data_IF_842407945683
#
_entry.id   IF_842407945683
#
_cell.length_a   1.000
_cell.length_b   1.000
_cell.length_c   1.000
_cell.angle_alpha   90.00
_cell.angle_beta   90.00
_cell.angle_gamma   90.00
#
_symmetry.space_group_name_H-M   'P 1'
#
loop_
_entity.id
_entity.type
_entity.pdbx_description
1 polymer ?
#
# COMPACT_ATOMS: atom_id res chain seq x y z
N UNK A 1 24.35 5.04 -4.11
CA UNK A 1 23.89 5.87 -3.82
C UNK A 1 24.36 7.13 -2.85
N UNK A 2 23.85 8.51 -3.37
CA UNK A 2 23.86 9.76 -2.38
C UNK A 2 23.92 9.01 -1.10
N UNK A 3 24.47 9.06 0.09
CA UNK A 3 23.96 9.36 1.54
C UNK A 3 23.05 10.49 1.81
N UNK A 4 21.94 9.38 2.34
CA UNK A 4 20.69 10.51 2.75
C UNK A 4 21.11 11.36 4.03
N UNK A 5 20.86 12.66 4.55
CA UNK A 5 21.23 13.38 5.48
C UNK A 5 21.11 12.45 6.82
N UNK A 6 21.76 12.59 7.85
CA UNK A 6 21.51 11.58 8.79
C UNK A 6 21.50 12.63 10.70
N UNK A 7 21.00 13.46 9.97
CA UNK A 7 20.83 14.64 11.32
C UNK A 7 19.85 14.48 11.77
N UNK A 8 18.78 13.69 11.63
CA UNK A 8 17.46 13.69 12.25
C UNK A 8 17.48 11.92 12.73
N UNK A 9 16.75 12.37 13.90
CA UNK A 9 16.34 10.71 14.77
C UNK A 9 15.05 10.64 13.70
N UNK A 10 14.96 9.39 12.77
CA UNK A 10 13.99 9.13 11.84
C UNK A 10 13.57 7.51 12.30
N UNK A 11 12.46 7.13 12.12
CA UNK A 11 11.88 5.52 12.26
C UNK A 11 12.95 4.81 11.83
N UNK A 12 13.50 3.54 11.84
CA UNK A 12 14.06 2.92 10.96
C UNK A 12 12.69 2.49 10.23
N UNK A 13 13.47 2.48 8.94
CA UNK A 13 13.03 1.20 7.69
C UNK A 13 13.29 0.31 7.47
N UNK A 14 12.63 -0.79 7.13
CA UNK A 14 13.17 -2.61 6.75
C UNK A 14 14.01 -2.21 5.33
N UNK A 15 15.11 -3.32 5.30
CA UNK A 15 15.81 -2.99 4.15
C UNK A 15 15.39 -4.19 2.84
N UNK A 16 14.95 -3.65 1.46
CA UNK A 16 14.68 -4.34 0.74
C UNK A 16 15.39 -5.99 0.74
N UNK A 17 14.72 -7.35 0.58
CA UNK A 17 13.32 -7.22 0.13
C UNK A 17 12.59 -7.13 1.10
N UNK A 18 11.57 -6.55 1.44
CA UNK A 18 10.31 -6.28 2.78
C UNK A 18 9.42 -7.24 2.65
N UNK A 19 8.83 -7.45 3.75
CA UNK A 19 7.58 -8.16 3.75
C UNK A 19 6.98 -7.24 5.00
N UNK A 20 7.02 -6.23 5.15
CA UNK A 20 6.00 -5.03 5.79
C UNK A 20 6.57 -3.85 5.59
N UNK A 21 5.91 -2.85 5.21
CA UNK A 21 5.68 -1.74 5.01
C UNK A 21 6.60 -1.49 3.17
N UNK A 22 5.50 -2.36 2.92
CA UNK A 22 5.66 -2.62 1.17
C UNK A 22 5.35 -1.14 0.29
N UNK A 23 5.83 -0.75 -0.61
CA UNK A 23 5.22 0.32 -1.26
C UNK A 23 4.84 -1.18 -2.61
N UNK A 24 4.08 -1.07 -3.17
CA UNK A 24 3.31 -1.68 -4.05
C UNK A 24 2.63 -0.43 -5.31
N UNK A 25 3.08 -0.13 -6.16
CA UNK A 25 3.32 0.92 -7.64
C UNK A 25 2.30 0.61 -8.70
N UNK A 26 1.58 0.90 -8.73
CA UNK A 26 0.60 0.99 -10.06
C UNK A 26 1.12 2.00 -10.89
N UNK A 27 1.66 0.88 -12.01
CA UNK A 27 2.27 1.49 -13.02
C UNK A 27 0.90 1.04 -14.66
N UNK A 28 0.76 2.37 -14.39
CA UNK A 28 -0.37 2.80 -15.68
C UNK A 28 0.11 3.28 -17.38
N UNK A 29 1.65 3.28 -17.28
CA UNK A 29 1.82 2.92 -19.13
C UNK A 29 2.65 3.97 -19.11
N UNK A 30 3.94 3.54 -17.80
CA UNK A 30 5.63 4.41 -18.06
C UNK A 30 5.89 3.95 -19.58
N UNK A 31 6.61 5.08 -20.20
CA UNK A 31 7.98 4.08 -21.10
C UNK A 31 8.82 3.70 -20.38
N UNK A 32 10.05 2.76 -21.10
CA UNK A 32 11.09 2.16 -20.59
C UNK A 32 11.85 3.23 -19.99
N UNK A 33 12.07 4.39 -20.36
CA UNK A 33 13.16 5.93 -20.00
C UNK A 33 11.93 6.13 -18.77
N UNK A 34 10.80 6.24 -18.50
CA UNK A 34 10.47 6.51 -17.18
C UNK A 34 10.35 5.76 -16.16
N UNK A 35 10.46 4.65 -16.51
CA UNK A 35 10.50 2.88 -15.96
C UNK A 35 12.22 3.83 -15.22
N UNK A 36 13.23 3.58 -16.31
CA UNK A 36 14.53 3.56 -16.02
C UNK A 36 14.79 5.50 -14.75
N UNK A 37 14.32 6.23 -15.24
CA UNK A 37 14.16 7.39 -14.25
C UNK A 37 13.61 7.28 -12.97
N UNK A 38 12.41 6.59 -12.94
CA UNK A 38 11.78 6.41 -11.50
C UNK A 38 12.53 5.65 -10.77
N UNK A 39 12.33 4.29 -11.15
CA UNK A 39 13.26 3.87 -10.71
C UNK A 39 15.07 3.81 -10.10
N UNK A 40 15.69 4.98 -11.23
CA UNK A 40 16.51 5.45 -10.81
C UNK A 40 16.74 6.00 -9.81
N UNK A 41 15.56 6.96 -9.51
CA UNK A 41 15.48 8.27 -7.88
C UNK A 41 15.11 7.19 -6.94
N UNK A 42 13.44 6.13 -7.17
CA UNK A 42 12.65 5.65 -5.97
C UNK A 42 12.86 4.45 -6.05
N UNK A 43 13.37 3.45 -6.63
CA UNK A 43 13.40 2.07 -6.44
C UNK A 43 13.61 1.04 -5.35
N UNK A 44 14.47 1.94 -4.51
CA UNK A 44 15.10 1.60 -3.06
C UNK A 44 14.02 1.56 -2.41
N UNK A 45 13.16 2.10 -2.62
CA UNK A 45 11.74 2.33 -1.44
C UNK A 45 10.32 1.50 -2.35
N UNK A 46 10.72 1.33 -3.58
CA UNK A 46 10.02 0.31 -4.36
C UNK A 46 9.95 -1.23 -4.37
N UNK A 47 8.71 -2.26 -3.67
CA UNK A 47 8.67 -3.62 -3.43
C UNK A 47 8.55 -4.38 -4.89
N UNK A 48 7.18 -3.28 -5.04
CA UNK A 48 6.47 -4.38 -6.14
C UNK A 48 5.94 -3.50 -6.86
N UNK A 49 6.05 -3.52 -8.59
CA UNK A 49 5.84 -2.88 -9.97
C UNK A 49 4.45 -3.58 -10.28
N UNK A 50 3.18 -2.88 -9.87
CA UNK A 50 1.92 -3.69 -10.64
C UNK A 50 1.69 -2.77 -12.39
N UNK A 51 1.91 -3.78 -12.83
CA UNK A 51 1.53 -3.31 -14.72
C UNK A 51 -0.26 -3.51 -14.62
N UNK A 52 -0.56 -2.49 -14.39
CA UNK A 52 -2.34 -2.02 -14.62
C UNK A 52 -3.22 -2.53 -15.29
N UNK A 53 -3.79 -3.37 -15.06
CA UNK A 53 -4.89 -3.78 -16.01
C UNK A 53 -4.86 -4.78 -16.93
N UNK A 54 -5.07 -4.40 -18.23
CA UNK A 54 -4.44 -4.91 -19.45
C UNK A 54 -3.54 -4.60 -20.11
N UNK A 55 -2.58 -3.43 -19.60
CA UNK A 55 -1.49 -2.74 -20.09
C UNK A 55 -0.52 -3.45 -20.60
N UNK A 56 0.02 -4.45 -19.54
CA UNK A 56 0.67 -5.91 -20.36
C UNK A 56 0.44 -6.44 -21.80
N UNK A 57 -1.01 -6.49 -21.83
CA UNK A 57 -1.35 -7.37 -23.16
C UNK A 57 -0.96 -6.36 -24.13
N UNK A 58 -0.84 -4.96 -24.34
CA UNK A 58 -0.63 -4.20 -25.35
C UNK A 58 0.27 -3.29 -25.44
N UNK A 59 1.15 -3.60 -24.75
CA UNK A 59 2.33 -2.78 -24.38
C UNK A 59 3.79 -3.53 -24.75
N UNK A 60 3.99 -3.02 -26.37
CA UNK A 60 5.47 -3.70 -26.86
C UNK A 60 6.70 -3.75 -26.13
N UNK A 61 6.38 -2.63 -25.41
CA UNK A 61 7.72 -2.30 -24.21
C UNK A 61 7.97 -3.41 -23.18
N UNK A 62 7.01 -4.19 -22.94
CA UNK A 62 6.90 -4.57 -21.93
C UNK A 62 8.05 -5.41 -21.08
N UNK A 63 8.57 -6.44 -22.03
CA UNK A 63 9.67 -6.99 -21.72
C UNK A 63 10.88 -6.20 -20.87
N UNK A 64 10.78 -4.79 -22.27
CA UNK A 64 12.30 -4.41 -21.54
C UNK A 64 12.38 -3.60 -20.45
N UNK A 65 10.87 -3.43 -19.63
CA UNK A 65 10.46 -2.36 -18.54
C UNK A 65 10.38 -3.60 -17.67
N UNK A 66 10.21 -4.65 -17.75
CA UNK A 66 10.10 -5.96 -16.61
C UNK A 66 11.53 -6.21 -16.85
N UNK A 67 12.56 -6.29 -17.27
CA UNK A 67 13.84 -6.30 -17.21
C UNK A 67 14.46 -4.97 -16.93
N UNK A 68 13.77 -3.47 -16.82
CA UNK A 68 14.51 -2.50 -16.17
C UNK A 68 14.35 -2.63 -14.57
N UNK A 69 12.80 -3.10 -14.38
CA UNK A 69 12.46 -3.50 -13.23
C UNK A 69 13.10 -5.00 -12.17
N UNK A 70 13.53 -5.37 -12.88
CA UNK A 70 14.84 -6.54 -12.35
C UNK A 70 16.10 -6.03 -12.15
N UNK A 71 16.36 -5.29 -12.72
CA UNK A 71 18.09 -4.51 -12.70
C UNK A 71 18.08 -3.31 -11.11
N UNK A 72 16.72 -2.97 -10.59
CA UNK A 72 16.27 -2.39 -9.96
C UNK A 72 16.23 -3.08 -8.46
N UNK A 73 16.38 -4.58 -8.37
CA UNK A 73 15.12 -5.66 -7.47
C UNK A 73 14.01 -5.06 -7.03
N UNK A 74 13.66 -4.82 -8.49
CA UNK A 74 11.77 -4.45 -8.39
C UNK A 74 10.93 -5.60 -8.48
N UNK A 75 10.37 -6.76 -8.00
CA UNK A 75 9.44 -7.32 -9.02
C UNK A 75 8.11 -6.78 -9.16
N UNK A 76 7.82 -7.22 -10.75
CA UNK A 76 6.83 -7.30 -11.33
C UNK A 76 6.07 -7.85 -11.30
N UNK A 77 4.72 -7.33 -11.11
CA UNK A 77 3.37 -8.50 -10.91
C UNK A 77 2.04 -7.96 -12.23
N UNK A 78 1.55 -8.97 -12.41
CA UNK A 78 0.69 -8.75 -13.57
C UNK A 78 -0.74 -7.83 -12.82
N UNK A 79 -1.55 -7.33 -13.32
CA UNK A 79 -2.79 -6.69 -12.62
C UNK A 79 -3.93 -7.70 -13.00
N UNK A 80 -4.94 -8.00 -11.89
CA UNK A 80 -5.79 -8.88 -12.04
C UNK A 80 -6.88 -9.00 -12.69
N UNK A 81 -6.91 -7.80 -13.28
CA UNK A 81 -7.88 -7.78 -14.37
C UNK A 81 -7.79 -8.13 -15.61
N UNK A 82 -6.38 -8.47 -16.06
CA UNK A 82 -6.31 -9.39 -17.10
C UNK A 82 -6.42 -10.85 -16.86
N UNK A 83 -6.32 -11.23 -15.82
CA UNK A 83 -6.33 -12.87 -15.47
C UNK A 83 -7.74 -12.92 -15.57
N UNK A 84 -8.60 -12.38 -14.58
CA UNK A 84 -10.01 -12.38 -15.19
C UNK A 84 -10.52 -12.50 -16.46
N UNK A 85 -9.79 -11.87 -17.27
CA UNK A 85 -10.09 -11.92 -19.15
C UNK A 85 -9.92 -12.93 -19.65
N UNK A 86 -8.79 -13.29 -19.04
CA UNK A 86 -8.25 -14.58 -19.69
C UNK A 86 -8.96 -16.15 -18.79
N UNK A 87 -9.23 -16.25 -17.68
CA UNK A 87 -9.92 -16.78 -17.06
C UNK A 87 -11.37 -16.93 -17.34
N UNK A 88 -12.30 -15.96 -17.88
CA UNK A 88 -13.49 -15.93 -18.91
C UNK A 88 -13.64 -16.93 -20.33
N UNK A 89 -12.05 -16.90 -20.68
CA UNK A 89 -11.53 -17.17 -22.31
C UNK A 89 -11.21 -18.35 -22.11
N UNK A 90 -11.12 -18.96 -20.68
CA UNK A 90 -10.36 -20.35 -20.67
C UNK A 90 -8.93 -20.22 -20.96
N UNK A 91 -8.23 -19.31 -20.90
CA UNK A 91 -6.75 -19.14 -21.82
C UNK A 91 -5.52 -18.70 -20.51
N UNK A 92 -6.35 -18.85 -19.24
CA UNK A 92 -5.14 -19.18 -18.07
C UNK A 92 -3.59 -19.76 -18.47
N UNK A 93 -3.81 -20.77 -18.75
CA UNK A 93 -2.46 -21.57 -19.20
C UNK A 93 -1.63 -20.91 -20.26
N UNK A 94 -1.95 -20.41 -21.01
CA UNK A 94 -1.87 -19.17 -21.89
C UNK A 94 -0.81 -18.14 -21.35
N UNK A 95 -1.72 -17.40 -20.28
CA UNK A 95 -1.33 -16.14 -19.96
C UNK A 95 -0.28 -16.23 -18.72
N UNK A 96 -0.44 -17.53 -18.53
CA UNK A 96 0.82 -18.06 -17.40
C UNK A 96 2.07 -17.80 -18.15
N UNK A 97 2.03 -19.18 -18.80
CA UNK A 97 3.34 -19.24 -19.97
C UNK A 97 3.94 -18.02 -20.45
N UNK A 98 2.76 -17.18 -20.62
CA UNK A 98 3.70 -15.71 -20.90
C UNK A 98 3.97 -15.22 -20.16
N UNK A 99 3.28 -14.84 -19.14
CA UNK A 99 4.05 -13.90 -18.10
C UNK A 99 5.41 -14.42 -17.62
N UNK A 100 5.41 -15.68 -17.53
CA UNK A 100 6.88 -16.16 -17.09
C UNK A 100 7.66 -16.15 -18.51
N UNK A 101 7.56 -16.20 -19.49
CA UNK A 101 8.42 -15.86 -20.49
C UNK A 101 9.01 -13.97 -20.80
N UNK A 102 8.05 -13.27 -20.15
CA UNK A 102 8.26 -12.05 -20.13
C UNK A 102 9.30 -11.27 -18.58
N UNK A 103 9.05 -12.79 -17.89
CA UNK A 103 10.00 -12.16 -17.10
C UNK A 103 9.07 -11.62 -15.57
N UNK A 104 7.94 -11.82 -15.67
CA UNK A 104 6.97 -11.87 -14.68
C UNK A 104 7.57 -12.27 -13.21
N UNK A 105 7.62 -11.70 -11.99
CA UNK A 105 7.35 -12.83 -10.74
C UNK A 105 6.26 -13.28 -9.62
N UNK A 106 4.94 -11.92 -9.62
CA UNK A 106 4.05 -11.83 -9.33
C UNK A 106 3.25 -12.11 -10.02
N UNK A 107 1.89 -12.31 -9.52
CA UNK A 107 0.63 -11.71 -10.09
C UNK A 107 -0.81 -11.47 -9.31
N UNK A 108 -1.04 -10.63 -9.75
CA UNK A 108 -2.99 -10.72 -8.96
C UNK A 108 -3.88 -11.62 -9.23
N UNK A 109 -4.26 -12.15 -8.07
CA UNK A 109 -5.87 -12.88 -8.31
C UNK A 109 -7.10 -12.58 -7.98
N UNK A 110 -7.62 -11.95 -8.94
CA UNK A 110 -9.04 -10.76 -8.72
C UNK A 110 -9.64 -11.54 -8.50
N UNK A 111 -11.26 -10.75 -8.31
CA UNK A 111 -12.41 -11.53 -9.20
C UNK A 111 -13.06 -9.95 -8.97
N UNK A 112 -12.85 -9.22 -9.33
CA UNK A 112 -13.63 -7.73 -8.95
C UNK A 112 -14.92 -7.74 -9.93
N UNK A 113 -14.90 -8.45 -11.34
CA UNK A 113 -16.18 -8.24 -12.37
C UNK A 113 -16.96 -9.50 -11.82
N UNK A 114 -16.51 -10.24 -10.60
CA UNK A 114 -17.89 -11.08 -10.32
C UNK A 114 -17.92 -12.11 -10.70
N UNK A 115 -16.97 -12.26 -11.95
CA UNK A 115 -17.15 -13.49 -13.24
C UNK A 115 -17.40 -14.95 -12.30
N UNK A 116 -16.34 -14.81 -11.55
CA UNK A 116 -15.93 -16.70 -11.04
C UNK A 116 -16.46 -16.89 -10.18
N UNK A 117 -16.99 -17.55 -10.18
CA UNK A 117 -17.42 -18.44 -8.40
C UNK A 117 -16.06 -18.48 -7.59
N UNK A 118 -16.06 -18.01 -6.21
CA UNK A 118 -15.14 -18.17 -4.55
C UNK A 118 -14.37 -19.24 -4.96
N UNK A 119 -14.85 -20.40 -5.10
CA UNK A 119 -13.77 -22.08 -5.37
C UNK A 119 -12.83 -21.87 -6.84
N UNK A 120 -13.26 -20.91 -7.50
CA UNK A 120 -12.39 -21.23 -8.54
C UNK A 120 -11.47 -19.82 -8.86
N UNK A 121 -11.49 -18.69 -7.93
CA UNK A 121 -10.94 -17.99 -7.56
C UNK A 121 -9.49 -18.63 -6.51
N UNK A 122 -10.30 -19.07 -5.45
CA UNK A 122 -8.74 -20.02 -4.76
C UNK A 122 -8.48 -21.24 -5.35
N UNK A 123 -8.77 -21.91 -6.35
CA UNK A 123 -8.36 -22.42 -7.00
C UNK A 123 -6.89 -22.17 -8.11
N UNK A 124 -7.82 -20.80 -8.73
CA UNK A 124 -6.43 -20.29 -9.40
C UNK A 124 -5.41 -19.54 -8.57
N UNK A 125 -5.87 -18.91 -7.14
CA UNK A 125 -4.43 -18.75 -6.05
C UNK A 125 -3.63 -19.79 -6.39
N UNK A 126 -4.05 -21.20 -5.59
CA UNK A 126 -3.11 -22.42 -5.74
C UNK A 126 -2.45 -22.58 -7.45
N UNK A 127 -3.33 -23.00 -7.79
CA UNK A 127 -2.85 -23.38 -9.74
C UNK A 127 -1.22 -22.08 -9.42
N UNK A 128 -1.56 -20.97 -9.29
CA UNK A 128 -0.49 -19.94 -10.02
C UNK A 128 0.31 -19.91 -8.96
N UNK A 129 0.57 -20.15 -7.69
CA UNK A 129 1.08 -20.13 -6.50
C UNK A 129 2.23 -20.65 -6.53
N UNK A 130 1.97 -22.09 -7.76
CA UNK A 130 3.39 -23.22 -8.14
C UNK A 130 4.63 -22.42 -8.49
N UNK A 131 4.11 -20.97 -9.18
CA UNK A 131 4.88 -20.52 -10.37
C UNK A 131 5.46 -18.96 -9.99
N UNK A 132 4.37 -18.27 -9.40
CA UNK A 132 4.07 -16.60 -8.92
C UNK A 132 4.24 -16.77 -7.62
N UNK A 133 4.84 -15.50 -6.92
CA UNK A 133 4.33 -15.03 -5.71
C UNK A 133 2.61 -14.43 -5.75
N UNK A 134 1.69 -14.92 -5.74
CA UNK A 134 0.65 -14.80 -5.28
C UNK A 134 0.38 -13.60 -4.63
N UNK A 135 -0.56 -12.14 -4.91
CA UNK A 135 -1.67 -11.47 -4.38
C UNK A 135 -2.83 -11.56 -4.87
N UNK A 136 -3.60 -12.19 -4.18
CA UNK A 136 -4.99 -12.21 -3.97
C UNK A 136 -6.07 -10.83 -3.63
N UNK A 137 -6.56 -10.45 -4.65
CA UNK A 137 -7.10 -9.07 -4.45
C UNK A 137 -8.51 -9.78 -3.90
N UNK A 138 -9.35 -8.51 -2.82
CA UNK A 138 -10.62 -8.70 -2.07
C UNK A 138 -11.34 -7.11 -2.89
N UNK A 139 -12.14 -7.32 -3.32
CA UNK A 139 -13.43 -6.17 -3.57
C UNK A 139 -14.56 -6.37 -4.55
N UNK A 140 -15.36 -5.60 -4.71
CA UNK A 140 -16.36 -5.68 -5.71
C UNK A 140 -16.19 -4.30 -6.38
N UNK A 141 -16.10 -4.06 -8.06
CA UNK A 141 -16.38 -3.47 -8.74
C UNK A 141 -17.85 -2.99 -8.78
N UNK A 142 -19.10 -3.74 -8.98
CA UNK A 142 -20.47 -3.72 -8.76
C UNK A 142 -21.46 -4.71 -8.37
N UNK A 143 -22.28 -4.19 -7.86
CA UNK A 143 -23.25 -5.01 -7.06
C UNK A 143 -24.28 -4.56 -6.12
N UNK A 144 -25.69 -4.93 -6.13
CA UNK A 144 -26.74 -4.66 -5.54
C UNK A 144 -26.64 -4.63 -3.73
N UNK A 145 -25.55 -6.04 -3.95
CA UNK A 145 -25.27 -6.31 -2.22
C UNK A 145 -24.06 -6.29 -1.54
N UNK A 146 -23.22 -4.95 -1.56
CA UNK A 146 -21.78 -5.51 -1.08
C UNK A 146 -21.43 -6.28 -0.04
N UNK A 147 -20.29 -7.04 0.05
CA UNK A 147 -20.27 -8.13 0.99
C UNK A 147 -19.62 -7.17 2.18
N UNK A 148 -20.14 -7.79 3.02
CA UNK A 148 -20.20 -7.07 4.77
C UNK A 148 -18.74 -7.41 5.17
N UNK A 149 -17.95 -6.50 5.62
CA UNK A 149 -16.89 -6.60 6.46
C UNK A 149 -16.26 -8.09 7.00
N UNK A 150 -16.71 -8.69 7.91
CA UNK A 150 -16.62 -10.01 8.00
C UNK A 150 -16.27 -11.17 6.84
N UNK A 151 -17.25 -10.63 5.50
CA UNK A 151 -17.33 -11.63 4.47
C UNK A 151 -15.43 -11.16 3.44
N UNK A 152 -15.69 -10.07 3.53
CA UNK A 152 -13.96 -9.50 3.26
C UNK A 152 -12.99 -10.02 4.07
N UNK A 153 -13.19 -9.60 5.42
CA UNK A 153 -11.84 -10.34 6.33
C UNK A 153 -11.65 -12.07 5.91
N UNK A 154 -12.74 -12.59 6.49
CA UNK A 154 -13.04 -14.04 5.42
C UNK A 154 -12.47 -14.57 4.13
N UNK A 155 -12.72 -13.81 3.17
CA UNK A 155 -12.18 -14.17 2.09
C UNK A 155 -10.52 -14.14 1.62
N UNK A 156 -10.15 -12.98 2.40
CA UNK A 156 -8.75 -12.75 2.49
C UNK A 156 -8.41 -13.79 3.22
N UNK A 157 -8.45 -14.48 4.10
CA UNK A 157 -8.15 -15.46 5.18
C UNK A 157 -8.21 -16.99 4.37
N UNK A 158 -8.78 -17.13 3.37
CA UNK A 158 -9.25 -18.41 2.49
C UNK A 158 -8.07 -17.90 1.44
N UNK A 159 -8.30 -16.99 1.17
CA UNK A 159 -6.54 -16.74 -0.33
C UNK A 159 -5.75 -16.62 0.38
N UNK A 160 -5.18 -16.52 0.94
CA UNK A 160 -3.88 -17.22 2.56
C UNK A 160 -3.97 -18.13 2.04
N UNK A 161 -5.19 -19.18 3.00
CA UNK A 161 -5.29 -20.36 2.90
C UNK A 161 -4.77 -20.96 1.60
N UNK A 162 -5.27 -20.97 0.72
CA UNK A 162 -4.90 -21.05 -0.78
C UNK A 162 -3.74 -21.15 -1.38
N UNK A 163 -2.50 -19.91 -0.72
CA UNK A 163 -1.69 -19.79 -1.06
C UNK A 163 -1.03 -18.80 -1.58
N UNK A 164 -1.90 -17.45 -1.61
CA UNK A 164 -1.42 -16.30 -1.54
C UNK A 164 -0.28 -15.53 -0.74
N UNK A 165 0.29 -14.89 -0.64
CA UNK A 165 1.77 -14.53 -0.26
C UNK A 165 1.03 -13.25 0.57
N UNK A 166 0.42 -12.32 -0.12
CA UNK A 166 -0.20 -11.19 0.31
C UNK A 166 -2.17 -11.07 -0.31
N UNK A 167 -2.75 -10.08 0.33
CA UNK A 167 -3.73 -10.05 0.33
C UNK A 167 -3.91 -8.37 -0.30
N UNK A 168 -4.65 -8.17 -0.99
CA UNK A 168 -5.31 -6.80 -1.23
C UNK A 168 -6.50 -6.30 -1.06
N UNK A 169 -6.03 -5.49 -0.28
CA UNK A 169 -7.77 -4.72 -0.16
C UNK A 169 -8.08 -3.54 -0.98
N UNK A 170 -8.79 -3.84 -1.74
CA UNK A 170 -9.70 -3.11 -3.41
C UNK A 170 -9.88 -1.75 -2.57
N UNK A 171 -9.12 -0.36 -3.33
CA UNK A 171 -9.57 0.47 -3.26
C UNK A 171 -10.07 1.38 -4.73
N UNK A 172 -9.21 0.42 -5.83
CA UNK A 172 -9.26 1.32 -6.92
C UNK A 172 -8.08 2.64 -7.12
N UNK A 173 -8.10 2.82 -8.68
CA UNK A 173 -6.85 4.04 -8.69
C UNK A 173 -7.98 5.35 -8.72
N UNK A 174 -9.16 5.25 -8.61
CA UNK A 174 -10.22 6.25 -7.87
C UNK A 174 -10.45 6.65 -6.60
N UNK A 175 -9.88 5.62 -5.50
CA UNK A 175 -10.17 5.57 -3.66
C UNK A 175 -11.24 5.95 -3.58
N UNK A 176 -12.52 5.88 -4.19
CA UNK A 176 -13.91 6.11 -4.16
C UNK A 176 -15.05 5.01 -4.14
N UNK A 177 -14.51 3.46 -4.19
CA UNK A 177 -14.97 2.08 -4.04
C UNK A 177 -14.11 1.30 -3.10
N UNK A 178 -14.76 0.06 -2.73
CA UNK A 178 -14.30 -0.92 -1.93
C UNK A 178 -13.82 -0.29 -0.56
N UNK A 179 -12.42 -0.23 -0.38
CA UNK A 179 -12.06 0.31 1.11
C UNK A 179 -12.56 1.55 1.65
N UNK A 180 -13.46 2.02 0.58
CA UNK A 180 -13.29 3.54 0.09
C UNK A 180 -15.00 3.96 0.49
N UNK A 181 -15.46 4.63 0.77
CA UNK A 181 -16.90 5.45 0.54
C UNK A 181 -16.48 6.70 -0.64
N UNK A 182 -18.00 7.20 -1.68
CA UNK A 182 -18.08 7.67 -2.74
C UNK A 182 -17.16 9.22 -2.26
N UNK A 183 -17.27 9.62 -1.06
CA UNK A 183 -16.62 10.77 -0.69
C UNK A 183 -15.28 10.86 -0.44
N UNK A 184 -14.23 9.50 -1.00
CA UNK A 184 -12.77 9.03 -0.26
C UNK A 184 -12.57 8.69 0.93
N UNK A 185 -13.97 9.12 1.90
CA UNK A 185 -13.74 8.50 3.48
C UNK A 185 -13.51 7.10 3.24
N UNK A 186 -12.87 7.02 4.45
CA UNK A 186 -12.64 5.38 4.85
C UNK A 186 -13.20 4.71 5.15
N UNK A 187 -13.42 3.06 5.04
CA UNK A 187 -14.42 2.19 5.66
C UNK A 187 -13.33 1.91 6.83
N UNK A 188 -13.82 2.72 8.02
CA UNK A 188 -12.78 2.07 9.35
C UNK A 188 -13.60 0.63 9.82
N UNK A 189 -14.42 0.46 9.90
CA UNK A 189 -15.46 -0.57 10.39
C UNK A 189 -14.66 -1.60 9.32
N UNK A 190 -14.56 -1.85 7.79
CA UNK A 190 -14.05 -2.58 7.16
C UNK A 190 -12.77 -2.64 7.73
N UNK A 191 -11.67 -2.15 7.65
CA UNK A 191 -10.23 -2.33 7.61
C UNK A 191 -9.99 -2.91 9.17
N UNK A 192 -10.89 -2.34 10.18
CA UNK A 192 -11.12 -3.17 11.60
C UNK A 192 -11.06 -4.47 11.46
N UNK A 193 -11.86 -4.65 10.97
CA UNK A 193 -12.69 -6.39 10.48
C UNK A 193 -11.59 -7.10 9.54
N UNK A 194 -10.81 -6.67 8.88
CA UNK A 194 -9.52 -7.07 8.12
C UNK A 194 -8.47 -7.40 9.18
N UNK A 195 -8.19 -6.50 9.94
CA UNK A 195 -6.64 -6.61 10.88
C UNK A 195 -6.67 -7.27 11.63
N UNK A 196 -8.29 -7.62 12.17
CA UNK A 196 -8.64 -8.45 13.24
C UNK A 196 -8.64 -10.11 13.02
N UNK A 197 -8.28 -10.45 11.66
CA UNK A 197 -9.07 -11.62 10.98
C UNK A 197 -7.67 -12.02 10.50
N UNK A 198 -6.95 -11.20 9.78
CA UNK A 198 -5.38 -11.14 8.95
C UNK A 198 -4.59 -10.74 9.18
N UNK A 199 -3.24 -10.89 9.40
CA UNK A 199 -1.96 -10.72 10.08
C UNK A 199 -1.74 -9.03 9.55
N UNK A 200 -1.39 -7.93 9.85
CA UNK A 200 -1.42 -6.24 9.34
C UNK A 200 -0.22 -7.09 8.17
N UNK A 201 0.60 -7.32 8.32
CA UNK A 201 2.27 -8.11 7.31
C UNK A 201 1.50 -8.30 6.09
N UNK A 202 0.22 -9.37 6.05
CA UNK A 202 -0.30 -10.30 4.92
C UNK A 202 -1.25 -9.20 3.88
N UNK A 203 -1.51 -7.86 4.52
CA UNK A 203 -2.61 -7.35 3.81
C UNK A 203 -1.87 -5.74 3.14
N UNK A 204 -1.74 -5.53 2.02
CA UNK A 204 -1.53 -4.80 1.17
C UNK A 204 -3.24 -3.87 0.92
N UNK A 205 -2.83 -2.53 1.89
CA UNK A 205 -4.26 -1.54 1.39
C UNK A 205 -3.98 -0.37 -0.15
N UNK A 206 -4.73 -0.97 -0.89
CA UNK A 206 -5.12 0.29 -2.02
C UNK A 206 -4.62 1.36 -1.33
N UNK A 207 -4.18 2.30 -1.55
CA UNK A 207 -4.44 3.83 -1.17
C UNK A 207 -3.42 4.71 -2.31
N UNK A 208 -4.24 4.84 -3.34
CA UNK A 208 -4.04 5.95 -4.49
C UNK A 208 -3.79 7.21 -3.85
N UNK A 209 -4.45 7.80 -2.89
CA UNK A 209 -4.54 9.31 -2.52
C UNK A 209 -3.49 9.30 -1.49
N UNK A 210 -3.17 10.76 -1.44
CA UNK A 210 -2.03 10.94 -0.05
C UNK A 210 -2.79 10.89 1.56
N UNK A 211 -4.47 11.42 1.38
CA UNK A 211 -4.82 11.38 2.30
C UNK A 211 -5.60 9.64 3.03
N UNK A 212 -5.63 9.06 1.65
CA UNK A 212 -5.26 7.52 2.10
C UNK A 212 -4.10 7.39 3.43
N UNK A 213 -3.16 7.73 2.41
CA UNK A 213 -2.08 7.32 2.71
C UNK A 213 -1.62 7.41 3.94
N UNK A 214 -1.63 8.73 4.45
CA UNK A 214 -1.66 9.27 5.73
C UNK A 214 -2.26 9.08 6.91
N UNK A 215 -3.77 8.51 6.15
CA UNK A 215 -5.01 8.00 7.20
C UNK A 215 -4.04 6.84 7.65
N UNK A 216 -3.68 5.74 7.14
CA UNK A 216 -3.09 4.07 6.80
C UNK A 216 -1.61 4.31 8.07
N UNK A 217 -0.52 5.07 7.56
CA UNK A 217 0.19 5.41 8.20
C UNK A 217 0.05 5.96 9.80
N UNK A 218 -1.13 6.70 9.62
CA UNK A 218 -1.39 7.11 11.42
C UNK A 218 -2.23 6.35 12.07
N UNK A 219 -2.76 5.29 11.57
CA UNK A 219 -4.11 4.14 12.26
C UNK A 219 -3.11 3.09 12.76
N UNK A 220 -2.39 2.29 11.31
CA UNK A 220 -1.52 1.22 11.40
C UNK A 220 -0.15 1.06 11.47
N UNK A 221 0.43 2.63 11.36
CA UNK A 221 2.37 2.42 11.65
C UNK A 221 2.55 2.73 10.45
N UNK A 222 3.79 3.33 10.49
CA UNK A 222 4.84 3.85 9.35
C UNK A 222 5.28 2.34 8.32
N UNK A 223 4.77 1.05 8.52
CA UNK A 223 5.22 -0.29 8.31
C UNK A 223 4.11 -1.11 7.82
N UNK A 224 2.71 -0.48 8.12
CA UNK A 224 1.36 -0.76 7.03
C UNK A 224 1.95 -1.04 5.76
N UNK A 225 1.18 -1.88 4.93
CA UNK A 225 1.61 -2.18 3.16
C UNK A 225 0.54 -1.66 2.44
N UNK A 226 1.25 -0.42 1.29
CA UNK A 226 0.35 0.33 0.55
C UNK A 226 0.54 -0.33 -0.66
N UNK A 227 -0.60 -0.38 -1.59
CA UNK A 227 -0.87 -0.35 -2.59
C UNK A 227 -1.42 0.52 -3.47
N UNK A 228 -1.37 0.88 -5.13
CA UNK A 228 -1.65 1.24 -5.92
C UNK A 228 -0.97 3.09 -5.79
N UNK A 229 0.28 2.96 -5.44
CA UNK A 229 1.17 4.38 -5.39
C UNK A 229 1.42 4.39 -6.31
N UNK A 230 1.18 5.96 -6.83
CA UNK A 230 1.68 6.20 -8.15
C UNK A 230 2.91 6.72 -8.03
N UNK A 231 3.88 6.31 -9.51
CA UNK A 231 5.12 6.02 -9.11
C UNK A 231 5.99 7.46 -8.32
N UNK A 232 5.17 8.77 -9.08
CA UNK A 232 5.03 10.46 -8.77
C UNK A 232 5.13 10.47 -6.90
N UNK A 233 4.51 9.91 -6.20
CA UNK A 233 4.23 9.52 -5.06
C UNK A 233 5.05 8.77 -4.00
N UNK A 234 5.67 8.13 -4.52
CA UNK A 234 6.53 6.86 -3.86
C UNK A 234 7.42 7.97 -2.71
N UNK A 235 8.33 8.88 -3.39
CA UNK A 235 8.76 9.55 -2.41
C UNK A 235 8.09 10.57 -1.50
N UNK A 236 7.03 11.00 -1.68
CA UNK A 236 5.50 11.54 -0.77
C UNK A 236 5.63 10.65 0.31
N UNK A 237 5.21 9.65 -0.44
CA UNK A 237 4.87 8.50 0.96
C UNK A 237 6.14 8.04 1.75
N UNK A 238 7.28 7.99 1.75
CA UNK A 238 8.44 7.74 2.56
C UNK A 238 8.29 8.72 3.33
N UNK A 239 7.98 10.13 3.06
CA UNK A 239 7.69 11.34 3.85
C UNK A 239 6.79 11.11 4.99
N UNK A 240 5.58 10.15 4.80
CA UNK A 240 4.08 10.17 5.42
C UNK A 240 5.42 9.27 6.73
N UNK A 241 5.69 7.55 6.18
CA UNK A 241 6.39 7.27 6.94
C UNK A 241 7.37 7.32 7.96
N UNK A 242 8.07 8.43 7.37
CA UNK A 242 9.70 8.65 8.00
C UNK A 242 9.01 10.38 9.26
N UNK A 243 7.60 10.54 8.98
CA UNK A 243 7.03 11.68 10.32
C UNK A 243 7.68 12.71 9.42
N UNK A 244 8.04 12.92 8.25
CA UNK A 244 8.66 13.96 7.59
C UNK A 244 7.57 15.50 6.86
N UNK A 245 6.23 14.76 7.43
CA UNK A 245 5.07 15.72 6.61
C UNK A 245 4.10 15.48 7.91
N UNK A 246 3.56 17.22 7.82
CA UNK A 246 2.71 17.81 8.78
C UNK A 246 1.46 16.94 9.04
N UNK A 247 1.15 16.18 8.23
CA UNK A 247 -0.09 14.84 8.38
C UNK A 247 0.47 13.43 9.54
N UNK A 248 1.82 13.48 9.62
CA UNK A 248 1.98 12.32 10.40
C UNK A 248 3.31 12.70 11.58
N UNK A 249 3.78 13.91 11.36
CA UNK A 249 5.09 14.43 12.41
C UNK A 249 4.54 14.33 13.95
N UNK A 250 3.55 14.91 14.10
CA UNK A 250 2.58 15.00 15.42
C UNK A 250 2.22 13.50 16.23
N UNK A 251 2.81 12.18 15.19
CA UNK A 251 2.96 10.78 15.93
C UNK A 251 4.45 10.51 16.30
N UNK A 252 5.25 11.15 16.20
CA UNK A 252 6.74 11.12 16.14
C UNK A 252 7.33 11.96 16.69
N UNK A 253 7.10 13.27 16.30
CA UNK A 253 8.30 14.08 17.30
C UNK A 253 8.15 14.00 18.57
N UNK A 254 6.83 13.55 19.60
CA UNK A 254 7.02 13.02 20.85
C UNK A 254 7.23 11.92 21.66
N UNK A 255 8.10 11.42 20.49
CA UNK A 255 8.16 9.66 20.52
C UNK A 255 9.71 9.87 20.75
N UNK A 256 10.73 10.66 20.31
CA UNK A 256 12.23 10.46 20.09
C UNK A 256 12.92 11.85 20.37
N UNK A 257 12.17 12.99 21.49
CA UNK A 257 12.97 13.93 22.37
C UNK A 257 13.53 13.33 23.64
N UNK A 258 14.84 13.51 24.22
CA UNK A 258 14.15 13.94 25.54
C UNK A 258 13.73 14.97 25.57
N UNK A 259 12.66 14.65 26.95
CA UNK A 259 12.31 15.56 27.47
C UNK A 259 13.29 16.39 28.27
N UNK A 260 13.95 17.07 27.95
CA UNK A 260 14.59 18.03 29.06
C UNK A 260 13.63 18.50 29.57
N UNK A 261 13.55 18.05 31.41
CA UNK A 261 12.44 18.87 31.87
C UNK A 261 13.48 20.57 32.33
N UNK A 262 12.98 21.65 31.51
CA UNK A 262 13.42 22.49 31.75
C UNK A 262 12.38 23.19 33.33
N UNK A 263 13.01 23.02 34.01
CA UNK A 263 12.18 23.64 35.39
C UNK A 263 11.46 24.71 34.95
N UNK A 264 10.84 24.90 35.31
CA UNK A 264 9.78 26.02 35.42
C UNK A 264 9.78 26.47 36.79
N UNK A 265 11.02 27.71 36.81
CA UNK A 265 10.87 28.18 37.64
C UNK A 265 9.86 28.84 38.30
N UNK A 266 9.08 28.57 39.27
CA UNK A 266 7.62 29.44 39.65
C UNK A 266 8.62 30.73 40.45
N UNK A 267 8.04 31.78 39.52
CA UNK A 267 8.17 32.86 39.81
C UNK A 267 7.22 33.50 40.92
N UNK A 268 7.66 33.46 41.72
CA UNK A 268 6.62 34.00 43.21
C UNK A 268 6.03 35.71 42.99
N UNK A 269 4.83 35.27 42.51
CA UNK A 269 4.39 36.81 42.72
C UNK A 269 4.72 37.31 43.99
N UNK A 270 5.26 38.53 44.37
CA UNK A 270 5.10 39.09 45.70
C UNK A 270 3.61 39.74 45.74
N UNK A 271 2.61 39.52 46.69
CA UNK A 271 1.74 40.15 46.44
C UNK A 271 1.84 41.51 47.61
N UNK A 272 1.77 42.75 46.70
CA UNK A 272 2.37 44.08 47.14
C UNK A 272 0.73 44.26 48.07
N UNK A 273 0.77 44.54 49.43
CA UNK A 273 -0.44 44.92 50.21
C UNK A 273 -0.95 46.07 49.96
N UNK A 274 -1.88 46.65 49.07
CA UNK A 274 -2.12 48.46 49.32
C UNK A 274 -2.72 48.67 50.57
N UNK A 275 -1.91 49.66 51.67
CA UNK A 275 -2.60 50.25 52.54
C UNK A 275 -3.59 51.33 52.33
N UNK A 276 -4.43 51.01 52.63
CA UNK A 276 -5.95 52.40 52.20
C UNK A 276 -5.11 53.55 53.30
N UNK A 277 -4.70 55.07 52.37
CA UNK A 277 -4.81 55.84 53.38
C UNK A 277 -5.83 56.78 53.36
N UNK A 278 -6.03 57.71 54.31
CA UNK A 278 -7.52 58.56 54.39
C UNK A 278 -7.48 59.99 53.28
N UNK A 279 -8.51 60.29 54.15
CA UNK A 279 -9.25 61.45 53.30
C UNK A 279 -8.46 62.57 54.10
N UNK A 280 -8.70 63.76 53.36
CA UNK A 280 -8.52 65.56 53.31
C UNK A 280 -8.48 65.88 52.50
#
# INVERSE_FOLDING_TARGET
>A
MPECPTFLSLPARAAKPRSRGVTHVLDSGLTPEGTRAFLGQAGHLVDIVKVGWGIGYIDPALEERVGICADHDCPVSLGGTLLEVAALQDRVGELRDWALKVGMTHIEVSNGLRALPASRKHALVRELAADFVVLAETGAKEGNYPPTPAEWAQEMARDLDAGATWVIAEGRESGTVGLYHADQGIREDLVTAIVDWVPQDKVIFEAPDKSQQAWFVRQLGADVNLGNVAPGSVLALETLRLGLRADTVSARALESGPLESGALESGALESGALTPGALA
#
